data_IF_427450560638
#
_entry.id   IF_427450560638
#
_cell.length_a   1.000
_cell.length_b   1.000
_cell.length_c   1.000
_cell.angle_alpha   90.00
_cell.angle_beta   90.00
_cell.angle_gamma   90.00
#
_symmetry.space_group_name_H-M   'P 1'
#
loop_
_entity.id
_entity.type
_entity.pdbx_description
1 polymer ?
#
# COMPACT_ATOMS: atom_id res chain seq x y z
N UNK A 1 -62.17 16.81 -14.81
CA UNK A 1 -62.47 17.87 -14.14
C UNK A 1 -64.29 16.67 -14.00
N UNK A 2 -64.94 16.37 -13.02
CA UNK A 2 -66.32 16.00 -12.33
C UNK A 2 -67.17 14.99 -13.32
N UNK A 3 -67.46 13.79 -13.13
CA UNK A 3 -67.67 12.97 -12.27
C UNK A 3 -69.47 12.84 -12.18
N UNK A 4 -69.90 11.50 -12.00
CA UNK A 4 -71.49 10.86 -11.65
C UNK A 4 -72.93 11.55 -12.15
N UNK A 5 -73.58 10.57 -12.21
CA UNK A 5 -74.17 9.38 -11.58
C UNK A 5 -75.04 8.54 -11.98
N UNK A 6 -75.68 7.22 -12.47
CA UNK A 6 -76.87 6.41 -12.27
C UNK A 6 -76.93 5.46 -12.19
N UNK A 7 -77.83 4.90 -10.66
CA UNK A 7 -77.77 3.69 -10.14
C UNK A 7 -79.59 3.31 -10.82
N UNK A 8 -79.96 2.14 -10.57
CA UNK A 8 -81.52 1.38 -10.41
C UNK A 8 -81.16 0.06 -9.76
N UNK A 9 -82.30 -0.01 -8.69
CA UNK A 9 -82.66 -0.94 -7.81
C UNK A 9 -83.25 -1.97 -8.68
N UNK A 10 -83.43 -3.60 -9.09
CA UNK A 10 -84.08 -4.56 -9.25
C UNK A 10 -84.19 -5.32 -8.05
N UNK A 11 -85.50 -5.83 -7.81
CA UNK A 11 -85.85 -6.74 -6.82
C UNK A 11 -86.26 -8.29 -6.76
N UNK A 12 -85.60 -8.84 -6.60
CA UNK A 12 -85.74 -10.27 -7.55
C UNK A 12 -87.28 -11.13 -5.55
N UNK A 13 -88.13 -11.32 -5.98
CA UNK A 13 -89.15 -12.15 -5.05
C UNK A 13 -88.56 -13.73 -6.19
N UNK A 14 -88.26 -14.77 -5.32
CA UNK A 14 -88.84 -16.26 -5.05
C UNK A 14 -88.80 -16.91 -4.35
N UNK A 15 -90.38 -17.19 -3.99
CA UNK A 15 -91.04 -17.73 -3.32
C UNK A 15 -90.96 -19.86 -3.53
N UNK A 16 -90.15 -20.28 -2.80
CA UNK A 16 -90.76 -21.88 -2.55
C UNK A 16 -90.30 -22.73 -1.61
N UNK A 17 -90.69 -23.68 -1.11
CA UNK A 17 -90.13 -24.18 0.39
C UNK A 17 -89.33 -25.45 0.69
N UNK A 18 -89.02 -25.37 1.78
CA UNK A 18 -88.45 -26.52 2.13
C UNK A 18 -87.43 -26.87 2.84
N UNK A 19 -87.10 -27.32 4.50
CA UNK A 19 -85.99 -27.87 4.92
C UNK A 19 -85.30 -27.14 5.62
N UNK A 20 -85.00 -26.20 6.82
CA UNK A 20 -84.27 -26.52 7.89
C UNK A 20 -83.51 -27.30 8.29
N UNK A 21 -82.36 -27.42 7.36
CA UNK A 21 -81.17 -28.63 7.77
C UNK A 21 -80.35 -27.46 8.96
N UNK A 22 -80.21 -27.90 10.36
CA UNK A 22 -79.20 -27.11 10.67
C UNK A 22 -78.15 -27.34 11.06
N UNK A 23 -76.83 -26.82 9.95
CA UNK A 23 -75.44 -26.77 9.87
C UNK A 23 -75.23 -26.50 11.13
N UNK A 24 -74.26 -27.38 11.94
CA UNK A 24 -73.78 -26.89 12.89
C UNK A 24 -72.46 -25.95 12.94
N UNK A 25 -72.36 -24.80 13.69
CA UNK A 25 -71.25 -23.86 13.80
C UNK A 25 -70.23 -23.69 12.73
N UNK A 26 -70.51 -23.55 11.38
CA UNK A 26 -69.01 -23.04 10.61
C UNK A 26 -69.07 -21.74 11.18
N UNK A 27 -67.76 -22.01 12.38
CA UNK A 27 -66.59 -20.82 12.56
C UNK A 27 -66.38 -20.02 11.50
N UNK A 28 -65.91 -19.00 11.36
CA UNK A 28 -65.65 -18.37 10.02
C UNK A 28 -63.77 -18.87 9.79
N UNK A 29 -63.99 -19.33 8.74
CA UNK A 29 -62.77 -19.84 8.11
C UNK A 29 -61.93 -18.67 8.72
N UNK A 30 -60.92 -18.75 9.46
CA UNK A 30 -59.74 -18.26 9.65
C UNK A 30 -58.55 -17.57 8.63
N UNK A 31 -59.16 -16.16 8.41
CA UNK A 31 -58.13 -15.94 6.85
C UNK A 31 -56.29 -16.36 7.71
N UNK A 32 -55.82 -17.33 7.30
CA UNK A 32 -54.44 -17.64 7.54
C UNK A 32 -53.82 -16.22 6.65
N UNK A 33 -53.55 -15.55 7.32
CA UNK A 33 -52.70 -14.23 6.94
C UNK A 33 -51.21 -14.41 6.72
N UNK A 34 -51.06 -14.83 5.42
CA UNK A 34 -49.73 -15.74 4.84
C UNK A 34 -48.26 -14.22 5.15
N UNK A 35 -48.32 -14.04 6.25
CA UNK A 35 -47.06 -13.64 6.67
C UNK A 35 -45.84 -13.96 5.88
N UNK A 36 -45.81 -13.22 4.61
CA UNK A 36 -44.33 -13.11 4.35
C UNK A 36 -43.09 -13.04 5.22
N UNK A 37 -42.84 -13.88 5.77
CA UNK A 37 -42.05 -13.99 7.14
C UNK A 37 -40.82 -13.20 6.57
N UNK A 38 -39.90 -12.61 7.41
CA UNK A 38 -38.82 -12.01 7.23
C UNK A 38 -37.30 -13.70 6.95
N UNK A 39 -36.94 -13.56 5.90
CA UNK A 39 -35.87 -14.55 5.76
C UNK A 39 -34.92 -15.24 6.75
N UNK A 40 -35.11 -16.12 7.12
CA UNK A 40 -33.58 -16.67 8.67
C UNK A 40 -32.24 -16.86 7.65
N UNK A 41 -31.30 -16.52 8.15
CA UNK A 41 -29.75 -16.80 8.31
C UNK A 41 -29.65 -18.37 7.48
N UNK A 42 -30.49 -19.29 7.99
CA UNK A 42 -30.09 -20.87 7.69
C UNK A 42 -31.16 -21.27 6.34
N UNK A 43 -31.64 -19.87 5.83
CA UNK A 43 -32.15 -20.00 4.86
C UNK A 43 -31.11 -19.33 3.34
N UNK A 44 -30.09 -19.28 3.50
CA UNK A 44 -28.78 -18.86 2.52
C UNK A 44 -27.67 -19.64 2.93
N UNK A 45 -27.17 -20.49 2.03
CA UNK A 45 -26.18 -21.45 2.15
C UNK A 45 -24.64 -20.92 1.09
N UNK A 46 -23.58 -21.32 1.07
CA UNK A 46 -22.32 -21.01 0.35
C UNK A 46 -22.08 -19.38 0.35
N UNK A 47 -22.17 -19.43 -0.45
CA UNK A 47 -21.49 -17.65 -1.36
C UNK A 47 -22.44 -17.08 -0.26
N UNK A 48 -23.96 -17.02 -0.89
CA UNK A 48 -24.64 -16.29 0.05
C UNK A 48 -24.86 -16.07 1.36
N UNK A 49 -24.30 -16.85 2.28
CA UNK A 49 -24.50 -17.06 3.38
C UNK A 49 -23.51 -16.10 3.76
N UNK A 50 -21.89 -16.55 3.15
CA UNK A 50 -20.86 -15.63 3.38
C UNK A 50 -21.16 -14.15 2.96
N UNK A 51 -21.92 -13.81 2.08
CA UNK A 51 -22.39 -12.24 1.92
C UNK A 51 -23.57 -11.84 2.97
N UNK A 52 -24.12 -12.76 3.60
CA UNK A 52 -25.23 -11.95 4.30
C UNK A 52 -24.48 -12.01 5.63
N UNK A 53 -23.38 -12.38 6.41
CA UNK A 53 -22.68 -12.37 7.56
C UNK A 53 -21.69 -11.28 7.03
N UNK A 54 -20.69 -11.53 6.01
CA UNK A 54 -19.72 -10.23 5.76
C UNK A 54 -20.23 -8.98 5.63
N UNK A 55 -20.97 -8.99 5.39
CA UNK A 55 -21.87 -7.68 4.76
C UNK A 55 -22.80 -7.18 5.53
N UNK A 56 -23.07 -8.14 6.47
CA UNK A 56 -24.30 -8.00 7.35
C UNK A 56 -25.81 -7.35 6.70
N UNK A 57 -26.05 -8.06 5.96
CA UNK A 57 -27.65 -7.69 4.75
C UNK A 57 -28.42 -8.04 6.02
N UNK A 58 -29.44 -7.22 5.71
CA UNK A 58 -30.74 -6.73 6.19
C UNK A 58 -31.81 -7.67 6.64
N UNK A 59 -31.18 -8.97 6.58
CA UNK A 59 -32.23 -10.42 6.31
C UNK A 59 -33.29 -10.00 6.74
N UNK A 60 -33.64 -9.44 7.61
CA UNK A 60 -35.07 -9.52 8.40
C UNK A 60 -35.93 -8.49 7.33
N UNK A 61 -35.69 -8.01 6.40
CA UNK A 61 -36.57 -7.24 5.21
C UNK A 61 -36.86 -8.05 4.27
N UNK A 62 -35.70 -8.85 4.44
CA UNK A 62 -36.14 -9.74 2.38
C UNK A 62 -36.98 -10.68 3.09
N UNK A 63 -37.92 -10.82 1.70
CA UNK A 63 -38.87 -12.26 1.74
C UNK A 63 -38.92 -13.23 0.84
N UNK A 64 -37.26 -12.84 0.16
CA UNK A 64 -36.93 -13.82 -1.13
C UNK A 64 -36.00 -13.62 -1.40
N UNK A 65 -35.08 -14.61 -1.88
CA UNK A 65 -33.72 -14.56 -2.84
C UNK A 65 -33.52 -13.39 -3.74
N UNK A 66 -34.54 -13.55 -4.11
CA UNK A 66 -34.43 -11.65 -5.07
C UNK A 66 -34.26 -10.62 -4.42
N UNK A 67 -34.11 -10.82 -3.06
CA UNK A 67 -34.31 -9.63 -2.19
C UNK A 67 -32.56 -9.51 -1.88
N UNK A 68 -32.21 -10.64 -1.71
CA UNK A 68 -30.61 -10.17 -1.63
C UNK A 68 -30.03 -10.02 -2.86
N UNK A 69 -30.11 -10.56 -4.04
CA UNK A 69 -29.74 -10.42 -5.14
C UNK A 69 -29.93 -8.84 -5.60
N UNK A 70 -31.09 -7.90 -5.25
CA UNK A 70 -31.19 -6.60 -5.44
C UNK A 70 -30.35 -6.05 -4.44
N UNK A 71 -30.75 -6.27 -2.99
CA UNK A 71 -29.42 -5.44 -2.27
C UNK A 71 -28.59 -5.51 -2.19
N UNK A 72 -27.49 -6.76 -3.43
CA UNK A 72 -26.01 -6.85 -3.26
C UNK A 72 -26.04 -6.36 -4.93
N UNK A 73 -26.83 -5.76 -5.57
CA UNK A 73 -26.97 -5.29 -6.91
C UNK A 73 -26.55 -3.83 -6.66
N UNK A 74 -27.31 -3.22 -5.27
CA UNK A 74 -27.13 -1.92 -5.23
C UNK A 74 -25.49 -1.88 -4.80
N UNK A 75 -24.96 -2.95 -3.79
CA UNK A 75 -23.74 -2.38 -3.33
C UNK A 75 -22.60 -2.75 -4.37
N UNK A 76 -22.75 -3.28 -4.93
CA UNK A 76 -21.96 -3.40 -6.46
C UNK A 76 -21.95 -2.26 -7.49
N UNK A 77 -23.09 -1.33 -7.35
CA UNK A 77 -23.30 -0.11 -8.05
C UNK A 77 -22.42 0.79 -7.42
N UNK A 78 -22.87 0.64 -5.94
CA UNK A 78 -22.06 1.66 -5.26
C UNK A 78 -20.41 1.57 -4.99
N UNK A 79 -20.14 0.26 -5.43
CA UNK A 79 -18.54 0.11 -5.37
C UNK A 79 -18.16 0.70 -6.80
N UNK A 80 -18.97 0.41 -7.78
CA UNK A 80 -18.41 0.97 -9.57
C UNK A 80 -18.24 2.53 -9.32
N UNK A 81 -19.91 3.04 -7.91
CA UNK A 81 -20.02 4.62 -8.74
C UNK A 81 -18.39 5.13 -7.60
N UNK A 82 -18.26 4.58 -6.33
CA UNK A 82 -17.07 5.56 -5.84
C UNK A 82 -15.82 5.78 -6.78
N UNK A 83 -15.82 7.23 -6.26
CA UNK A 83 -14.46 7.51 -7.04
C UNK A 83 -13.44 6.71 -5.72
N UNK A 84 -12.48 6.56 -6.18
CA UNK A 84 -11.08 5.68 -5.84
C UNK A 84 -9.74 6.65 -5.67
N UNK A 85 -9.67 7.60 -6.82
CA UNK A 85 -8.68 9.06 -6.50
C UNK A 85 -7.34 7.99 -6.26
N UNK A 86 -6.49 8.77 -5.88
CA UNK A 86 -5.15 8.82 -5.48
C UNK A 86 -4.35 9.86 -4.79
N UNK A 87 -2.99 10.18 -4.13
CA UNK A 87 -2.83 11.35 -4.10
C UNK A 87 -1.87 11.21 -5.53
N UNK A 88 -1.58 10.76 -6.73
CA UNK A 88 -1.35 11.30 -7.68
C UNK A 88 -1.71 11.64 -8.67
N UNK A 89 -1.86 11.57 -10.14
CA UNK A 89 -2.86 12.26 -10.82
C UNK A 89 -2.70 10.68 -11.43
N UNK A 90 -1.60 10.32 -12.03
CA UNK A 90 -1.60 8.85 -12.55
C UNK A 90 -1.85 8.05 -11.74
N UNK A 91 -2.10 7.36 -10.55
CA UNK A 91 -2.57 6.76 -9.41
C UNK A 91 -4.09 6.55 -9.94
N UNK A 92 -4.83 7.98 -9.61
CA UNK A 92 -6.38 8.14 -10.04
C UNK A 92 -6.39 7.13 -11.57
N UNK A 93 -5.48 7.62 -13.08
CA UNK A 93 -6.40 7.12 -14.33
C UNK A 93 -5.52 5.85 -14.30
N UNK A 94 -4.73 5.03 -13.34
CA UNK A 94 -3.94 3.62 -13.61
C UNK A 94 -5.40 3.00 -12.35
N UNK A 95 -5.92 3.47 -11.61
CA UNK A 95 -6.87 2.53 -10.84
C UNK A 95 -8.05 2.58 -11.80
N UNK A 96 -8.22 3.75 -12.41
CA UNK A 96 -9.99 3.85 -13.17
C UNK A 96 -9.43 2.83 -14.30
N UNK A 97 -8.49 2.88 -14.99
CA UNK A 97 -8.52 2.01 -16.07
C UNK A 97 -8.54 0.15 -15.59
N UNK A 98 -7.69 0.10 -14.49
CA UNK A 98 -7.68 -1.50 -13.85
C UNK A 98 -9.05 -1.51 -13.32
N UNK A 99 -9.42 -0.91 -12.60
CA UNK A 99 -10.86 -1.32 -12.03
C UNK A 99 -11.66 -1.63 -13.04
N UNK A 100 -12.10 -0.31 -14.42
CA UNK A 100 -12.92 -1.10 -15.23
C UNK A 100 -12.85 -1.87 -15.73
N UNK A 101 -11.65 -2.78 -15.84
CA UNK A 101 -11.61 -3.86 -16.45
C UNK A 101 -12.25 -5.13 -15.60
N UNK A 102 -12.15 -4.34 -14.20
CA UNK A 102 -12.71 -5.66 -13.45
C UNK A 102 -14.00 -5.36 -13.36
N UNK A 103 -14.76 -4.55 -13.10
CA UNK A 103 -16.02 -4.37 -13.40
C UNK A 103 -16.50 -4.63 -14.39
N UNK A 104 -16.06 -4.27 -15.79
CA UNK A 104 -16.77 -5.12 -17.10
C UNK A 104 -16.92 -6.72 -16.98
N UNK A 105 -15.66 -7.14 -16.33
CA UNK A 105 -15.24 -8.56 -16.70
C UNK A 105 -16.38 -9.24 -15.61
N UNK A 106 -16.04 -8.79 -14.71
CA UNK A 106 -16.77 -9.41 -13.12
C UNK A 106 -18.69 -9.29 -13.46
N UNK A 107 -18.82 -8.03 -13.45
CA UNK A 107 -20.68 -7.90 -14.08
C UNK A 107 -21.19 -7.80 -15.04
N UNK A 108 -20.38 -7.95 -16.04
CA UNK A 108 -20.90 -7.47 -17.64
C UNK A 108 -20.47 -8.96 -18.46
N UNK A 109 -19.34 -8.97 -18.96
CA UNK A 109 -18.59 -10.30 -19.61
C UNK A 109 -19.09 -11.64 -18.83
N UNK A 110 -19.08 -12.10 -17.82
CA UNK A 110 -19.05 -13.35 -17.32
C UNK A 110 -20.49 -13.64 -16.29
N UNK A 111 -20.90 -14.32 -16.95
CA UNK A 111 -22.60 -14.89 -16.54
C UNK A 111 -22.16 -15.78 -15.50
N UNK A 112 -20.69 -16.74 -15.10
CA UNK A 112 -21.14 -17.61 -14.47
C UNK A 112 -21.11 -17.27 -13.26
N UNK A 113 -20.91 -15.91 -12.67
CA UNK A 113 -20.87 -15.81 -11.05
C UNK A 113 -21.88 -15.45 -10.68
N UNK A 114 -22.21 -15.98 -9.38
CA UNK A 114 -23.89 -15.06 -9.25
C UNK A 114 -23.32 -13.87 -8.51
N UNK A 115 -24.70 -13.08 -8.29
CA UNK A 115 -24.26 -11.73 -8.10
C UNK A 115 -23.45 -11.72 -6.20
N UNK A 116 -24.00 -12.54 -5.47
CA UNK A 116 -23.16 -12.26 -4.20
C UNK A 116 -21.86 -12.71 -4.50
N UNK A 117 -20.98 -13.39 -5.35
CA UNK A 117 -19.82 -13.15 -5.48
C UNK A 117 -19.26 -12.34 -6.74
N UNK A 118 -19.88 -11.80 -7.06
CA UNK A 118 -19.27 -10.73 -7.67
C UNK A 118 -19.21 -9.64 -6.55
N UNK A 119 -20.15 -9.37 -5.65
CA UNK A 119 -19.57 -8.59 -4.34
C UNK A 119 -18.08 -9.29 -3.59
N UNK A 120 -18.15 -10.34 -3.37
CA UNK A 120 -17.48 -11.03 -2.33
C UNK A 120 -15.97 -10.28 -3.56
N UNK A 121 -15.70 -10.24 -4.70
CA UNK A 121 -14.91 -10.29 -5.45
C UNK A 121 -14.35 -8.32 -5.82
N UNK A 122 -15.49 -7.95 -6.26
CA UNK A 122 -15.32 -6.36 -6.26
C UNK A 122 -15.47 -5.69 -4.83
N UNK A 123 -15.57 -6.40 -3.28
CA UNK A 123 -15.40 -5.28 -2.69
C UNK A 123 -13.99 -5.80 -2.26
N UNK A 124 -13.25 -7.54 -2.50
CA UNK A 124 -11.82 -7.68 -2.12
C UNK A 124 -10.95 -6.50 -2.67
N UNK A 125 -11.02 -6.57 -4.42
CA UNK A 125 -9.89 -5.48 -4.96
C UNK A 125 -10.12 -4.33 -4.87
N UNK A 126 -11.36 -3.82 -4.31
CA UNK A 126 -10.89 -2.05 -4.04
C UNK A 126 -10.78 -2.11 -2.58
N UNK A 127 -11.01 -2.64 -1.54
CA UNK A 127 -10.63 -2.90 0.12
C UNK A 127 -10.06 -1.59 0.21
N UNK A 128 -8.78 -1.72 -0.35
CA UNK A 128 -7.39 -0.82 0.38
C UNK A 128 -7.36 0.19 -0.66
N UNK A 129 -8.32 0.76 -1.69
CA UNK A 129 -8.27 1.80 -2.06
C UNK A 129 -8.94 3.41 -1.91
N UNK A 130 -8.05 3.99 -1.74
CA UNK A 130 -8.28 5.33 -0.47
C UNK A 130 -8.25 6.53 -1.67
N UNK A 131 -8.21 7.59 -1.78
CA UNK A 131 -7.65 8.74 -2.13
C UNK A 131 -6.75 9.12 -1.60
N UNK A 132 -6.42 8.85 -0.53
CA UNK A 132 -5.22 9.05 0.69
C UNK A 132 -3.65 8.39 0.49
N UNK A 133 -4.19 7.23 -0.53
CA UNK A 133 -3.21 6.08 -0.74
C UNK A 133 -2.87 6.29 -2.28
N UNK A 134 -1.57 5.51 -2.97
CA UNK A 134 -1.38 5.27 -4.11
C UNK A 134 -1.22 3.80 -4.53
N UNK A 135 -1.82 2.86 -3.34
CA UNK A 135 -2.08 1.44 -3.51
C UNK A 135 -2.92 1.13 -4.99
N UNK A 136 -2.10 0.26 -5.11
CA UNK A 136 -3.04 -0.30 -7.48
C UNK A 136 -3.69 -1.91 -7.02
N UNK A 137 -4.68 -1.74 -7.63
CA UNK A 137 -5.48 -3.36 -7.76
C UNK A 137 -4.65 -4.62 -8.34
N UNK A 138 -4.23 -5.56 -8.09
CA UNK A 138 -4.10 -6.49 -8.90
C UNK A 138 -4.85 -6.45 -9.89
N UNK A 139 -3.94 -7.21 -11.02
CA UNK A 139 -3.65 -7.26 -12.51
C UNK A 139 -4.77 -8.63 -12.34
N UNK A 140 -6.51 -8.23 -13.83
CA UNK A 140 -7.10 -9.30 -13.75
C UNK A 140 -6.44 -10.08 -14.63
N UNK A 141 -6.52 -11.29 -14.30
CA UNK A 141 -6.20 -12.79 -14.88
C UNK A 141 -7.50 -13.73 -14.90
N UNK A 142 -8.22 -13.49 -15.87
CA UNK A 142 -9.40 -13.99 -16.37
C UNK A 142 -9.80 -15.79 -15.32
N UNK A 143 -8.82 -16.32 -15.80
CA UNK A 143 -8.47 -18.21 -15.35
C UNK A 143 -8.07 -18.39 -13.74
N UNK A 144 -7.19 -17.61 -13.58
CA UNK A 144 -6.43 -17.44 -11.93
C UNK A 144 -7.96 -16.64 -11.20
N UNK A 145 -9.07 -16.31 -11.54
CA UNK A 145 -10.05 -15.79 -10.57
C UNK A 145 -10.82 -16.69 -11.12
N UNK A 146 -11.43 -17.31 -12.07
CA UNK A 146 -11.92 -18.59 -11.86
C UNK A 146 -11.53 -19.80 -11.08
N UNK A 147 -10.16 -19.99 -11.14
CA UNK A 147 -9.97 -21.24 -9.93
C UNK A 147 -10.47 -20.69 -8.75
N UNK A 148 -9.86 -19.40 -8.11
CA UNK A 148 -9.97 -18.03 -6.89
C UNK A 148 -11.52 -18.54 -6.53
N UNK A 149 -12.30 -18.26 -7.39
CA UNK A 149 -14.07 -18.61 -7.39
C UNK A 149 -14.99 -19.51 -6.69
N UNK A 150 -13.69 -20.85 -7.87
CA UNK A 150 -14.60 -22.13 -7.62
C UNK A 150 -14.05 -22.72 -6.30
N UNK A 151 -12.48 -22.38 -5.95
CA UNK A 151 -12.23 -22.74 -4.60
C UNK A 151 -12.97 -22.00 -3.36
N UNK A 152 -12.84 -20.80 -3.59
CA UNK A 152 -14.13 -20.51 -2.06
C UNK A 152 -15.60 -21.02 -2.06
N UNK A 153 -16.26 -21.27 -3.74
CA UNK A 153 -17.62 -21.64 -3.23
C UNK A 153 -17.27 -23.42 -2.60
N UNK A 154 -16.51 -24.21 -3.64
CA UNK A 154 -16.03 -25.29 -2.19
C UNK A 154 -15.83 -25.05 -0.91
N UNK A 155 -15.15 -24.30 -0.72
CA UNK A 155 -15.04 -24.35 0.76
C UNK A 155 -15.88 -23.72 1.86
N UNK A 156 -16.71 -22.96 1.30
CA UNK A 156 -18.03 -22.15 1.56
C UNK A 156 -18.67 -23.29 1.75
N UNK A 157 -18.89 -24.22 0.46
CA UNK A 157 -19.97 -25.51 0.70
C UNK A 157 -19.64 -26.52 1.73
N UNK A 158 -18.62 -26.43 2.03
CA UNK A 158 -17.45 -27.42 3.22
C UNK A 158 -17.94 -26.92 4.66
N UNK A 159 -17.59 -25.53 4.82
CA UNK A 159 -17.55 -24.43 6.03
C UNK A 159 -18.51 -23.53 5.84
N UNK A 160 -19.42 -23.30 5.86
CA UNK A 160 -20.04 -22.38 5.92
C UNK A 160 -19.85 -21.19 6.79
N UNK A 161 -18.58 -21.20 7.81
CA UNK A 161 -18.42 -20.17 8.25
C UNK A 161 -16.72 -19.72 8.49
N UNK A 162 -16.52 -20.35 6.98
CA UNK A 162 -14.96 -20.08 7.20
C UNK A 162 -14.59 -18.33 6.52
N UNK A 163 -13.64 -18.29 7.01
CA UNK A 163 -12.88 -17.07 7.79
C UNK A 163 -11.94 -16.60 6.37
N UNK A 164 -12.12 -15.74 5.36
CA UNK A 164 -11.36 -16.08 4.13
C UNK A 164 -10.91 -14.20 3.50
N UNK A 165 -9.89 -13.99 2.87
CA UNK A 165 -9.58 -12.71 2.53
C UNK A 165 -9.67 -13.19 0.87
N UNK A 166 -9.96 -13.15 -0.18
CA UNK A 166 -10.40 -13.21 -1.45
C UNK A 166 -9.17 -12.46 -1.94
N UNK A 167 -8.99 -11.61 -1.72
CA UNK A 167 -7.68 -10.22 -2.23
C UNK A 167 -6.08 -11.42 -2.10
N UNK A 168 -6.15 -11.30 -1.23
CA UNK A 168 -4.92 -12.22 -0.64
C UNK A 168 -4.77 -13.75 -1.41
N UNK A 169 -6.01 -14.23 -1.22
CA UNK A 169 -5.83 -15.93 -2.08
C UNK A 169 -5.57 -15.62 -3.74
N UNK A 170 -6.55 -14.48 -3.85
CA UNK A 170 -6.15 -14.29 -5.73
C UNK A 170 -4.92 -13.80 -5.94
N UNK A 171 -4.25 -13.09 -5.13
CA UNK A 171 -2.87 -12.18 -5.00
C UNK A 171 -1.72 -13.48 -5.20
N UNK A 172 -2.07 -14.20 -4.12
CA UNK A 172 -0.90 -15.65 -4.20
C UNK A 172 -1.07 -16.53 -4.88
N UNK A 173 -2.36 -16.51 -5.70
CA UNK A 173 -2.46 -17.85 -6.98
C UNK A 173 -2.10 -17.04 -7.94
N UNK A 174 -1.90 -15.53 -8.07
CA UNK A 174 -1.60 -15.04 -9.31
C UNK A 174 -0.25 -14.75 -9.44
N UNK A 175 0.59 -15.06 -8.12
CA UNK A 175 1.55 -14.63 -8.17
C UNK A 175 2.66 -16.22 -8.94
N UNK A 176 1.78 -17.02 -8.10
CA UNK A 176 2.31 -18.91 -8.11
C UNK A 176 2.24 -19.00 -10.17
N UNK A 177 0.94 -18.35 -10.51
CA UNK A 177 0.59 -18.75 -11.81
C UNK A 177 1.78 -18.20 -12.64
N UNK A 178 2.04 -17.42 -12.49
CA UNK A 178 3.70 -16.49 -13.34
C UNK A 178 4.72 -16.88 -13.23
N UNK A 179 4.96 -17.92 -12.29
CA UNK A 179 5.92 -18.50 -11.32
C UNK A 179 6.07 -19.68 -11.62
N UNK A 180 4.68 -20.22 -12.45
CA UNK A 180 5.02 -22.03 -12.66
C UNK A 180 5.46 -22.58 -13.20
N UNK A 181 6.08 -21.76 -14.36
CA UNK A 181 7.03 -22.04 -15.87
C UNK A 181 8.27 -21.64 -15.60
N UNK A 182 8.62 -21.15 -14.28
CA UNK A 182 10.00 -21.10 -13.97
C UNK A 182 10.26 -22.76 -12.89
N UNK A 183 11.55 -23.03 -12.53
CA UNK A 183 12.19 -23.96 -11.70
C UNK A 183 11.16 -23.19 -10.16
N UNK A 184 10.43 -22.47 -9.99
CA UNK A 184 10.81 -21.99 -8.86
C UNK A 184 9.39 -22.51 -7.99
N UNK A 185 8.63 -23.11 -6.65
CA UNK A 185 7.88 -22.78 -5.87
C UNK A 185 7.99 -21.40 -5.30
N UNK A 186 6.53 -20.82 -4.52
CA UNK A 186 6.39 -19.78 -4.44
C UNK A 186 7.75 -19.08 -3.54
N UNK A 187 8.75 -19.91 -3.30
CA UNK A 187 9.29 -19.23 -1.79
C UNK A 187 10.77 -19.35 -2.43
N UNK A 188 11.47 -19.47 -3.79
CA UNK A 188 12.41 -19.69 -3.82
C UNK A 188 13.13 -18.26 -4.29
N UNK A 189 14.64 -18.08 -4.64
CA UNK A 189 15.38 -16.79 -4.56
C UNK A 189 16.12 -16.90 -5.85
N UNK A 190 15.71 -16.49 -6.76
CA UNK A 190 16.34 -16.32 -8.13
C UNK A 190 16.15 -15.22 -8.78
N UNK A 191 16.47 -15.25 -10.04
CA UNK A 191 16.60 -14.40 -11.14
C UNK A 191 15.00 -15.21 -12.14
N UNK A 192 14.37 -13.96 -12.56
CA UNK A 192 13.14 -14.08 -13.50
C UNK A 192 13.42 -13.43 -14.41
N UNK A 193 13.58 -14.05 -16.23
CA UNK A 193 13.88 -13.16 -16.89
C UNK A 193 12.13 -13.35 -18.05
N UNK A 194 11.84 -11.98 -17.98
CA UNK A 194 10.61 -11.81 -18.72
C UNK A 194 10.90 -11.18 -19.75
N UNK A 195 10.62 -11.54 -21.11
CA UNK A 195 10.86 -11.47 -22.57
C UNK A 195 10.44 -10.01 -23.19
N UNK A 196 10.64 -9.11 -23.63
CA UNK A 196 10.26 -8.69 -24.89
C UNK A 196 8.91 -9.24 -26.09
N UNK A 197 8.93 -8.02 -26.15
CA UNK A 197 8.12 -8.52 -27.54
C UNK A 197 8.28 -8.82 -28.59
N UNK A 198 10.06 -8.29 -29.02
CA UNK A 198 10.45 -8.78 -30.06
C UNK A 198 11.30 -10.05 -29.88
N UNK A 199 11.69 -10.79 -28.57
CA UNK A 199 12.05 -11.93 -28.05
C UNK A 199 10.76 -12.75 -28.25
N UNK A 200 9.19 -12.82 -27.48
CA UNK A 200 8.74 -13.67 -27.19
C UNK A 200 7.26 -12.72 -27.27
N UNK A 201 7.10 -12.37 -28.66
CA UNK A 201 6.05 -11.47 -29.26
C UNK A 201 4.37 -12.30 -29.23
N UNK A 202 4.57 -14.19 -29.13
CA UNK A 202 3.09 -14.54 -29.05
C UNK A 202 2.46 -14.96 -27.70
N UNK A 203 3.28 -14.52 -26.53
CA UNK A 203 2.91 -14.55 -25.19
C UNK A 203 2.98 -13.21 -24.68
N UNK A 204 2.97 -11.87 -25.62
CA UNK A 204 3.81 -10.55 -24.79
C UNK A 204 2.68 -10.13 -24.03
N UNK A 205 1.86 -10.33 -24.17
CA UNK A 205 0.00 -9.97 -23.37
C UNK A 205 0.94 -10.59 -21.59
N UNK A 206 0.88 -11.96 -22.28
CA UNK A 206 1.22 -12.93 -20.43
C UNK A 206 2.54 -12.44 -20.04
N UNK A 207 3.45 -11.95 -20.98
CA UNK A 207 4.53 -11.53 -20.11
C UNK A 207 4.65 -9.55 -19.44
N UNK A 208 3.52 -9.22 -19.77
CA UNK A 208 3.07 -8.22 -19.73
C UNK A 208 2.20 -8.35 -17.85
N UNK A 209 1.42 -8.90 -18.12
CA UNK A 209 1.15 -9.47 -16.59
C UNK A 209 1.82 -10.01 -15.39
N UNK A 210 2.67 -10.80 -16.26
CA UNK A 210 3.75 -11.04 -15.37
C UNK A 210 4.59 -9.91 -14.81
N UNK A 211 5.13 -9.44 -15.53
CA UNK A 211 5.86 -8.10 -15.22
C UNK A 211 5.41 -7.29 -14.50
N UNK A 212 3.61 -6.65 -14.39
CA UNK A 212 3.20 -6.02 -13.70
C UNK A 212 2.75 -6.81 -11.86
N UNK A 213 2.73 -8.10 -12.37
CA UNK A 213 2.34 -9.18 -11.13
C UNK A 213 3.65 -8.80 -10.34
N UNK A 214 4.76 -9.45 -10.75
CA UNK A 214 5.87 -9.55 -10.44
C UNK A 214 6.88 -8.04 -9.30
N UNK A 215 6.43 -7.37 -10.30
CA UNK A 215 6.83 -5.99 -9.63
C UNK A 215 6.74 -5.38 -8.10
N UNK A 216 7.94 -4.68 -7.81
CA UNK A 216 7.68 -4.22 -6.30
C UNK A 216 7.03 -3.14 -6.44
N UNK A 217 5.88 -2.83 -5.67
CA UNK A 217 4.93 -1.59 -5.33
C UNK A 217 5.61 -0.40 -5.74
N UNK A 218 6.54 -0.15 -5.43
CA UNK A 218 7.34 1.33 -6.04
C UNK A 218 7.72 1.18 -7.60
N UNK A 219 7.67 0.24 -8.03
CA UNK A 219 8.19 0.51 -9.20
C UNK A 219 7.19 0.86 -10.31
N UNK A 220 7.25 1.42 -10.95
CA UNK A 220 6.45 2.06 -12.28
C UNK A 220 5.88 0.73 -13.03
N UNK A 221 6.79 -0.16 -13.28
CA UNK A 221 6.41 -1.80 -14.19
C UNK A 221 5.23 -2.44 -13.63
N UNK A 222 4.62 -1.79 -12.23
CA UNK A 222 3.67 -2.51 -11.57
C UNK A 222 2.26 -2.29 -11.95
N UNK A 223 2.58 -1.73 -12.76
CA UNK A 223 0.97 -0.62 -13.67
C UNK A 223 1.11 -0.52 -15.59
N UNK A 224 0.96 0.65 -16.16
CA UNK A 224 1.03 0.84 -17.45
C UNK A 224 2.56 0.45 -17.96
N UNK A 225 3.62 0.86 -16.95
CA UNK A 225 5.03 0.82 -17.61
C UNK A 225 5.86 -0.32 -17.75
N UNK A 226 4.74 -1.28 -17.59
CA UNK A 226 5.09 -2.92 -18.00
C UNK A 226 5.13 -2.90 -19.30
N UNK A 227 4.30 -2.68 -20.29
CA UNK A 227 4.02 -2.39 -21.24
C UNK A 227 5.44 -1.83 -22.37
N UNK A 228 5.25 -0.60 -22.56
CA UNK A 228 6.34 -0.38 -22.77
C UNK A 228 7.76 -0.45 -22.88
N UNK A 229 7.84 -0.72 -21.44
CA UNK A 229 9.55 -1.27 -21.32
C UNK A 229 9.19 -2.37 -22.02
N UNK A 230 8.77 -3.40 -22.12
CA UNK A 230 8.64 -4.50 -22.72
C UNK A 230 8.38 -4.60 -24.00
N UNK A 231 8.17 -3.47 -24.96
CA UNK A 231 8.20 -3.06 -25.94
C UNK A 231 9.92 -2.37 -26.55
N UNK A 232 10.68 -2.10 -25.33
CA UNK A 232 11.84 -1.30 -25.58
C UNK A 232 13.07 -2.49 -25.49
N UNK A 233 12.68 -3.28 -24.57
CA UNK A 233 13.63 -4.80 -24.21
C UNK A 233 13.26 -5.70 -23.29
N UNK A 234 13.42 -6.87 -22.82
CA UNK A 234 13.35 -7.58 -21.74
C UNK A 234 13.57 -6.94 -20.55
N UNK A 235 13.21 -7.56 -19.11
CA UNK A 235 12.78 -7.08 -18.13
C UNK A 235 13.07 -8.42 -17.05
N UNK A 236 14.34 -7.62 -16.43
CA UNK A 236 14.67 -9.57 -15.17
C UNK A 236 14.63 -8.90 -13.98
N UNK A 237 13.99 -9.49 -13.25
CA UNK A 237 13.17 -9.62 -11.80
C UNK A 237 14.36 -10.38 -10.25
N UNK A 238 14.95 -9.59 -10.07
CA UNK A 238 15.48 -10.79 -8.86
C UNK A 238 14.59 -10.83 -7.74
N UNK A 239 13.91 -11.96 -7.20
CA UNK A 239 13.00 -12.45 -6.13
C UNK A 239 13.57 -13.10 -5.19
N UNK A 240 14.01 -12.45 -4.06
CA UNK A 240 14.16 -12.73 -2.37
C UNK A 240 13.28 -13.36 -1.47
N UNK A 241 13.40 -14.62 -1.84
CA UNK A 241 12.56 -15.56 -0.87
C UNK A 241 10.49 -14.72 -1.62
N UNK A 242 10.67 -14.42 -2.96
CA UNK A 242 9.56 -14.44 -3.50
C UNK A 242 9.29 -13.18 -3.79
N UNK A 243 9.77 -12.04 -3.27
CA UNK A 243 10.39 -10.71 -2.69
C UNK A 243 10.52 -9.96 -3.90
N UNK A 244 10.30 -9.15 -5.36
CA UNK A 244 10.92 -8.49 -5.92
C UNK A 244 12.21 -7.48 -5.01
N UNK A 245 13.16 -7.32 -5.45
CA UNK A 245 14.33 -6.73 -4.53
C UNK A 245 15.37 -6.32 -5.48
N UNK A 246 15.63 -6.85 -7.18
CA UNK A 246 15.59 -6.13 -7.85
C UNK A 246 14.93 -6.19 -9.23
N UNK A 247 15.15 -4.73 -10.08
CA UNK A 247 14.46 -4.96 -11.38
C UNK A 247 15.54 -4.39 -12.03
N UNK A 248 15.67 -4.91 -13.56
CA UNK A 248 17.18 -4.68 -14.32
C UNK A 248 16.49 -4.79 -16.28
N UNK A 249 15.84 -3.43 -16.29
CA UNK A 249 15.49 -2.52 -17.67
C UNK A 249 16.45 -2.95 -18.51
N UNK A 250 16.09 -3.43 -19.84
CA UNK A 250 16.54 -3.29 -20.93
C UNK A 250 16.37 -2.38 -22.07
N UNK A 251 17.21 -1.93 -22.76
CA UNK A 251 16.42 -1.28 -24.08
C UNK A 251 17.61 -1.58 -25.49
N UNK A 252 16.66 -2.36 -26.08
CA UNK A 252 17.16 -3.41 -26.91
C UNK A 252 18.43 -4.31 -26.02
N UNK A 253 19.39 -4.52 -26.14
CA UNK A 253 19.78 -5.39 -25.76
C UNK A 253 20.95 -4.82 -24.13
N UNK A 254 20.39 -3.97 -24.31
CA UNK A 254 21.82 -3.23 -23.80
C UNK A 254 20.89 -2.60 -22.24
N UNK A 255 21.32 -3.09 -20.64
CA UNK A 255 21.03 -2.63 -19.77
C UNK A 255 20.96 -1.14 -19.36
N UNK A 256 19.60 -0.62 -19.29
CA UNK A 256 19.48 0.55 -19.66
C UNK A 256 19.51 1.21 -17.93
N UNK A 257 19.31 0.44 -17.13
CA UNK A 257 18.78 0.63 -15.26
C UNK A 257 18.54 -0.56 -14.95
N UNK A 258 19.49 -0.42 -13.50
CA UNK A 258 19.31 -1.66 -12.39
C UNK A 258 18.37 -0.57 -11.43
N UNK A 259 17.38 -1.08 -10.54
CA UNK A 259 17.09 -0.16 -9.66
C UNK A 259 16.63 -1.24 -8.30
N UNK A 260 16.44 -1.11 -7.30
CA UNK A 260 15.81 -1.52 -6.18
C UNK A 260 14.35 -1.13 -5.54
N UNK A 261 13.84 -1.75 -4.50
CA UNK A 261 13.22 -1.66 -4.21
C UNK A 261 12.33 -0.49 -3.37
N UNK A 262 13.39 1.04 -3.34
CA UNK A 262 13.05 2.35 -3.68
C UNK A 262 12.82 3.07 -4.53
N UNK A 263 13.00 3.12 -6.06
CA UNK A 263 12.62 3.11 -6.90
C UNK A 263 13.44 4.44 -7.66
N UNK A 264 15.23 4.54 -6.96
CA UNK A 264 15.96 6.16 -7.03
C UNK A 264 16.91 5.83 -8.11
N UNK A 265 16.55 5.03 -9.14
CA UNK A 265 17.44 4.93 -9.94
C UNK A 265 18.87 4.04 -9.25
N UNK A 266 18.88 3.72 -7.96
CA UNK A 266 20.20 3.42 -7.45
C UNK A 266 20.49 1.69 -7.07
N UNK A 267 21.68 1.05 -7.24
CA UNK A 267 21.62 -0.35 -6.90
C UNK A 267 22.04 -0.28 -5.52
N UNK A 268 21.29 -1.20 -4.29
CA UNK A 268 21.94 -0.96 -3.13
C UNK A 268 23.13 -2.18 -2.81
N UNK A 269 23.92 -1.36 -1.86
CA UNK A 269 24.90 -2.13 -1.43
C UNK A 269 25.00 -4.24 -1.13
N UNK A 270 23.62 -4.25 -0.53
CA UNK A 270 22.95 -5.60 -0.29
C UNK A 270 22.72 -6.10 -1.52
N UNK A 271 22.56 -6.09 -2.60
CA UNK A 271 22.70 -6.64 -3.92
C UNK A 271 23.43 -6.36 -4.91
N UNK A 272 24.40 -5.86 -4.62
CA UNK A 272 25.18 -5.45 -5.92
C UNK A 272 25.88 -6.58 -6.33
N UNK A 273 26.39 -7.28 -5.10
CA UNK A 273 27.03 -8.74 -5.88
C UNK A 273 25.90 -9.67 -6.94
N UNK A 274 24.86 -9.44 -6.34
CA UNK A 274 23.73 -10.58 -7.22
C UNK A 274 23.84 -9.57 -8.12
N UNK A 275 23.48 -8.56 -8.45
CA UNK A 275 23.59 -7.77 -9.92
C UNK A 275 25.03 -7.91 -11.26
N UNK A 276 25.90 -7.80 -10.32
CA UNK A 276 27.15 -8.24 -10.90
C UNK A 276 27.40 -9.70 -11.71
N UNK A 277 27.06 -10.63 -10.26
CA UNK A 277 27.06 -11.98 -10.93
C UNK A 277 25.94 -12.26 -12.13
N UNK A 278 24.61 -11.91 -11.84
CA UNK A 278 23.82 -11.64 -13.25
C UNK A 278 24.15 -11.31 -14.33
N UNK A 279 24.68 -10.22 -14.07
CA UNK A 279 25.44 -9.66 -15.50
C UNK A 279 26.79 -10.42 -16.34
N UNK A 280 27.39 -10.27 -15.32
CA UNK A 280 28.82 -11.27 -15.96
C UNK A 280 28.69 -12.99 -16.33
N UNK A 281 28.00 -13.27 -15.68
CA UNK A 281 27.68 -14.67 -15.65
C UNK A 281 26.79 -15.05 -17.26
N UNK A 282 25.68 -13.81 -17.71
CA UNK A 282 25.06 -13.88 -19.23
C UNK A 282 25.23 -13.02 -19.75
N UNK A 283 26.99 -12.23 -19.76
CA UNK A 283 27.13 -11.86 -20.54
C UNK A 283 26.87 -10.36 -21.37
N UNK A 284 25.63 -9.56 -20.15
CA UNK A 284 25.08 -8.49 -20.65
C UNK A 284 25.70 -7.59 -20.64
N UNK A 285 25.10 -7.07 -22.07
CA UNK A 285 25.90 -5.27 -21.72
C UNK A 285 25.19 -4.18 -20.68
N UNK A 286 26.24 -3.04 -20.47
CA UNK A 286 25.61 -2.25 -19.98
C UNK A 286 25.98 -0.54 -20.47
N UNK A 287 24.89 -0.15 -20.36
CA UNK A 287 24.99 1.26 -20.64
C UNK A 287 26.07 2.04 -19.65
N UNK A 288 26.42 3.64 -20.69
CA UNK A 288 27.41 4.53 -19.63
C UNK A 288 26.85 5.09 -18.13
N UNK A 289 25.61 4.85 -17.38
CA UNK A 289 24.61 5.72 -16.83
C UNK A 289 24.60 4.38 -15.97
N UNK A 290 24.16 2.67 -16.37
CA UNK A 290 24.41 1.85 -15.17
C UNK A 290 26.43 1.41 -15.01
N UNK A 291 26.92 1.55 -15.89
CA UNK A 291 28.15 1.27 -15.37
C UNK A 291 29.19 2.33 -14.43
N UNK A 292 28.32 3.85 -14.56
CA UNK A 292 28.45 4.57 -13.35
C UNK A 292 28.12 4.34 -11.99
N UNK A 293 26.64 3.93 -11.93
CA UNK A 293 26.06 3.89 -11.37
C UNK A 293 26.58 2.45 -9.90
N UNK A 294 27.16 1.31 -11.01
CA UNK A 294 27.78 0.10 -10.32
C UNK A 294 28.83 0.79 -10.05
N UNK A 295 29.66 1.82 -10.34
CA UNK A 295 31.57 2.31 -9.57
C UNK A 295 31.00 2.88 -8.23
N UNK A 296 29.83 3.46 -8.41
CA UNK A 296 28.90 4.31 -6.88
C UNK A 296 29.01 3.49 -6.22
N UNK A 297 28.19 2.75 -6.35
CA UNK A 297 27.30 1.23 -5.39
C UNK A 297 28.95 0.66 -4.50
N UNK A 298 29.59 0.21 -5.54
CA UNK A 298 31.07 -0.36 -4.92
C UNK A 298 31.69 0.43 -4.42
N UNK A 299 31.90 1.87 -4.41
CA UNK A 299 32.14 2.54 -3.42
C UNK A 299 31.84 2.77 -2.47
N UNK A 300 30.44 3.03 -2.34
CA UNK A 300 29.56 3.00 -0.65
C UNK A 300 29.35 1.64 -0.39
N UNK A 301 29.36 0.47 -1.02
CA UNK A 301 29.54 -0.41 -0.32
C UNK A 301 30.68 -0.83 0.20
N UNK A 302 32.01 -0.86 -0.15
CA UNK A 302 33.41 -0.44 0.25
C UNK A 302 33.32 0.15 1.55
N UNK A 303 32.76 1.39 1.66
CA UNK A 303 32.86 2.08 2.61
C UNK A 303 31.92 1.74 3.92
N UNK A 304 30.48 1.14 3.59
CA UNK A 304 30.34 0.47 4.40
C UNK A 304 30.49 -0.72 5.54
N UNK A 305 31.28 -1.63 4.67
CA UNK A 305 32.22 -2.71 5.07
C UNK A 305 33.59 -2.71 6.05
N UNK A 306 34.21 -1.48 5.57
CA UNK A 306 34.97 -1.01 6.25
C UNK A 306 34.29 -0.65 7.75
N UNK A 307 33.54 0.19 7.86
CA UNK A 307 32.93 0.49 8.97
C UNK A 307 33.25 -0.50 11.07
N UNK A 308 32.33 -1.75 10.08
CA UNK A 308 32.98 -2.50 11.74
C UNK A 308 34.28 -2.64 11.64
N UNK A 309 35.82 -2.84 10.80
CA UNK A 309 36.66 -3.30 11.21
C UNK A 309 37.46 -2.07 11.46
N UNK A 310 37.42 -0.81 10.88
CA UNK A 310 37.29 0.69 11.55
C UNK A 310 36.89 1.30 12.76
N UNK A 311 36.03 0.97 13.08
CA UNK A 311 34.98 1.32 14.30
C UNK A 311 34.82 0.29 15.16
N UNK A 312 34.66 -1.24 14.96
CA UNK A 312 34.17 -1.78 15.66
C UNK A 312 34.40 -1.76 16.84
N UNK A 313 35.78 -1.26 17.88
CA UNK A 313 35.72 -0.93 19.09
C UNK A 313 35.01 -0.07 19.58
N UNK A 314 34.98 1.51 18.96
CA UNK A 314 34.43 2.51 18.75
C UNK A 314 32.87 2.53 19.14
N UNK A 315 32.12 1.12 18.23
CA UNK A 315 30.92 1.07 18.33
C UNK A 315 30.63 0.29 19.84
N UNK A 316 31.56 -0.54 20.06
CA UNK A 316 31.37 -1.50 21.28
C UNK A 316 31.17 -0.68 22.29
N UNK A 317 32.35 0.34 22.22
CA UNK A 317 32.00 0.90 23.64
C UNK A 317 31.72 2.03 24.05
N UNK A 318 31.09 2.71 22.67
CA UNK A 318 30.14 3.73 22.50
C UNK A 318 30.97 4.88 22.35
N UNK A 319 32.38 5.15 22.07
CA UNK A 319 33.23 6.22 21.31
C UNK A 319 32.24 7.24 20.56
N UNK A 320 31.76 8.00 21.41
CA UNK A 320 31.14 9.13 19.98
C UNK A 320 31.89 9.81 19.80
N UNK A 321 32.71 10.33 20.18
CA UNK A 321 33.94 11.14 19.86
C UNK A 321 34.50 10.47 18.68
N UNK A 322 35.31 9.08 18.46
CA UNK A 322 35.79 8.42 17.38
C UNK A 322 34.86 8.47 16.39
N UNK A 323 33.33 7.92 16.58
CA UNK A 323 32.30 7.85 15.58
C UNK A 323 31.88 8.56 14.87
N UNK A 324 32.01 10.36 15.11
CA UNK A 324 31.91 11.70 14.96
C UNK A 324 33.07 12.04 13.79
N UNK A 325 33.97 11.70 14.38
CA UNK A 325 35.54 12.13 13.28
C UNK A 325 35.62 11.24 12.46
N UNK A 326 35.18 9.62 12.33
CA UNK A 326 35.32 9.00 11.46
C UNK A 326 34.46 9.70 10.24
N UNK A 327 33.44 9.75 10.77
CA UNK A 327 32.29 10.18 9.47
C UNK A 327 32.56 11.65 9.06
N UNK A 328 33.50 12.32 9.71
CA UNK A 328 34.04 13.65 9.49
C UNK A 328 33.50 14.75 9.91
N UNK A 329 32.60 14.31 10.50
CA UNK A 329 31.61 15.31 12.08
C UNK A 329 33.12 15.80 12.75
N UNK A 330 33.32 17.43 12.42
CA UNK A 330 34.37 17.96 13.62
C UNK A 330 33.79 17.87 15.41
N UNK A 331 34.42 18.12 15.74
CA UNK A 331 34.28 18.17 17.50
C UNK A 331 35.23 19.61 17.76
N UNK A 332 34.21 21.06 17.78
CA UNK A 332 34.56 22.06 18.29
C UNK A 332 35.08 22.17 19.40
N UNK A 333 34.39 21.82 20.51
CA UNK A 333 34.89 21.53 21.98
C UNK A 333 34.14 20.60 22.72
N UNK A 334 34.58 20.28 23.72
CA UNK A 334 33.92 19.42 24.82
C UNK A 334 33.89 20.24 26.21
N UNK A 335 33.10 20.52 26.75
CA UNK A 335 32.33 21.21 28.40
C UNK A 335 33.04 20.08 29.74
N UNK A 336 32.43 20.73 30.60
CA UNK A 336 33.31 20.40 31.74
C UNK A 336 32.68 19.34 32.36
N UNK A 337 31.14 18.88 31.77
CA UNK A 337 30.20 17.83 31.84
C UNK A 337 30.83 16.57 30.90
N UNK A 338 31.49 16.56 30.12
CA UNK A 338 32.10 15.77 28.78
C UNK A 338 30.54 16.07 27.83
N UNK A 339 29.65 17.27 27.51
CA UNK A 339 28.97 17.22 26.39
C UNK A 339 29.82 18.21 25.09
N UNK A 340 29.49 17.83 23.94
CA UNK A 340 30.40 18.31 22.67
C UNK A 340 29.49 19.07 22.28
N UNK A 341 30.20 20.15 21.20
CA UNK A 341 29.69 20.66 20.12
C UNK A 341 30.13 20.15 18.96
N UNK A 342 29.68 20.08 17.96
CA UNK A 342 29.87 19.68 16.78
C UNK A 342 29.56 20.32 15.87
N UNK A 343 30.22 20.59 14.77
CA UNK A 343 30.56 21.60 13.59
C UNK A 343 29.17 21.63 12.75
N UNK A 344 28.34 20.31 12.38
CA UNK A 344 27.28 20.07 11.70
C UNK A 344 27.07 18.64 11.88
N UNK A 345 25.60 17.89 11.41
CA UNK A 345 25.25 16.92 11.62
C UNK A 345 24.65 16.40 10.74
N UNK A 346 24.75 14.77 9.83
CA UNK A 346 23.83 14.35 8.89
C UNK A 346 24.20 12.82 8.91
N UNK A 347 23.31 11.95 8.50
CA UNK A 347 23.16 10.61 8.65
C UNK A 347 24.87 9.98 7.70
N UNK A 348 25.23 8.84 8.02
CA UNK A 348 26.60 8.98 7.59
C UNK A 348 26.94 8.47 6.12
N UNK A 349 25.56 7.99 5.28
CA UNK A 349 26.41 7.95 3.93
C UNK A 349 24.31 8.56 3.25
N UNK A 350 24.56 8.73 2.17
CA UNK A 350 23.35 8.81 1.31
C UNK A 350 22.16 7.83 1.37
N UNK A 351 21.11 7.33 1.35
CA UNK A 351 20.54 6.27 2.06
C UNK A 351 20.43 5.33 2.78
N UNK A 352 21.85 5.68 3.99
CA UNK A 352 21.85 4.92 4.92
C UNK A 352 22.26 5.39 6.43
N UNK A 353 21.55 5.02 7.35
CA UNK A 353 21.51 5.96 8.66
C UNK A 353 22.55 4.88 9.38
N UNK A 354 22.97 6.15 10.48
CA UNK A 354 23.91 4.93 11.76
C UNK A 354 23.41 3.79 12.01
N UNK A 355 22.33 4.03 12.40
CA UNK A 355 21.35 2.08 12.35
C UNK A 355 21.65 1.16 11.58
N UNK A 356 21.87 1.46 10.17
CA UNK A 356 22.12 0.46 9.49
C UNK A 356 23.93 0.45 9.24
N UNK A 357 24.49 0.93 10.12
CA UNK A 357 25.92 0.60 10.28
C UNK A 357 26.08 -0.03 11.74
N UNK A 358 24.98 -0.46 12.00
CA UNK A 358 24.80 -0.92 13.89
C UNK A 358 25.33 -0.44 14.77
N UNK A 359 25.50 1.83 14.49
CA UNK A 359 25.87 2.86 15.17
C UNK A 359 24.32 2.56 15.90
N UNK A 360 24.52 3.40 17.25
CA UNK A 360 23.52 3.39 17.99
C UNK A 360 23.75 4.74 17.54
N UNK A 361 22.45 5.87 17.18
CA UNK A 361 22.83 6.75 17.12
C UNK A 361 22.10 7.44 18.05
N UNK A 362 21.21 7.19 19.23
CA UNK A 362 20.72 7.47 20.20
C UNK A 362 21.74 7.78 21.58
N UNK A 363 22.60 6.90 21.60
CA UNK A 363 24.04 7.13 22.14
C UNK A 363 24.89 8.33 21.97
N UNK A 364 25.12 8.59 20.42
CA UNK A 364 25.79 9.83 20.26
C UNK A 364 25.36 11.53 20.47
N UNK A 365 23.44 11.32 20.54
CA UNK A 365 22.66 12.40 20.79
C UNK A 365 22.87 12.65 22.35
N UNK A 366 22.91 11.75 23.36
CA UNK A 366 23.15 11.66 24.64
C UNK A 366 25.13 12.73 25.04
N UNK A 367 25.26 12.97 24.00
CA UNK A 367 26.77 13.28 24.58
C UNK A 367 26.81 14.93 23.47
N UNK A 368 26.05 15.05 22.03
CA UNK A 368 26.00 15.87 21.71
C UNK A 368 24.82 17.17 22.65
N UNK A 369 25.76 18.46 22.32
CA UNK A 369 24.86 19.30 23.50
C UNK A 369 24.42 20.76 22.51
N UNK A 370 25.65 21.13 21.73
CA UNK A 370 25.44 21.94 20.55
C UNK A 370 26.20 21.93 19.10
N UNK A 371 25.39 22.06 17.98
CA UNK A 371 25.27 21.98 16.67
C UNK A 371 26.11 23.34 16.09
N UNK A 372 26.94 23.66 16.15
CA UNK A 372 27.19 25.08 15.38
C UNK A 372 27.03 25.63 14.01
N UNK A 373 26.81 24.60 13.74
CA UNK A 373 26.41 24.53 11.91
C UNK A 373 24.85 23.59 11.49
N UNK A 374 24.43 23.72 10.44
CA UNK A 374 23.53 23.19 10.50
C UNK A 374 23.50 21.45 10.70
N UNK A 375 21.88 20.89 10.88
CA UNK A 375 21.49 19.77 11.01
C UNK A 375 20.38 19.07 10.26
N UNK A 376 21.22 17.90 9.67
CA UNK A 376 20.60 17.26 8.56
C UNK A 376 19.74 15.66 9.46
N UNK A 377 18.67 15.73 10.32
CA UNK A 377 17.94 14.34 10.67
C UNK A 377 17.67 13.99 9.41
N UNK A 378 17.24 14.42 8.78
CA UNK A 378 16.23 13.39 7.24
C UNK A 378 16.51 12.11 7.53
N UNK A 379 15.27 11.13 7.53
CA UNK A 379 15.57 9.74 7.39
C UNK A 379 16.42 9.06 8.89
N UNK A 380 16.48 9.97 10.25
CA UNK A 380 17.00 9.35 11.37
C UNK A 380 16.31 8.54 11.93
N UNK A 381 16.67 7.49 12.98
CA UNK A 381 15.39 6.65 13.32
C UNK A 381 15.92 6.38 15.38
N UNK A 382 16.31 7.75 15.33
CA UNK A 382 16.01 8.28 16.91
C UNK A 382 14.58 8.61 17.36
N UNK A 383 14.37 8.75 18.31
CA UNK A 383 12.90 9.60 18.90
C UNK A 383 13.05 10.54 19.39
N UNK A 384 14.15 10.90 20.12
CA UNK A 384 14.10 12.23 20.47
C UNK A 384 15.62 12.41 20.73
N UNK A 385 15.85 13.92 20.87
CA UNK A 385 17.26 14.68 20.65
C UNK A 385 18.09 14.88 21.87
N UNK A 386 16.78 14.32 23.06
CA UNK A 386 17.83 14.08 24.47
C UNK A 386 18.85 15.45 24.97
N UNK A 387 19.67 15.34 25.07
CA UNK A 387 20.65 16.78 25.00
C UNK A 387 20.75 17.85 24.70
N UNK A 388 21.02 17.96 23.33
CA UNK A 388 20.78 19.04 22.12
C UNK A 388 20.07 20.09 22.69
N UNK A 389 20.62 21.36 22.31
CA UNK A 389 19.97 22.23 23.22
C UNK A 389 20.43 23.70 21.90
N UNK A 390 21.14 23.54 21.03
CA UNK A 390 21.13 24.40 20.13
C UNK A 390 21.82 23.79 18.85
N UNK A 391 20.96 24.52 17.53
CA UNK A 391 21.65 24.50 15.74
C UNK A 391 21.73 25.48 15.73
N UNK A 392 23.01 26.08 15.40
CA UNK A 392 23.20 27.64 15.28
C UNK A 392 22.85 27.84 13.72
N UNK A 393 22.80 26.69 12.59
CA UNK A 393 22.52 26.83 11.14
C UNK A 393 21.05 26.03 10.88
N UNK A 394 20.73 25.85 9.73
CA UNK A 394 19.09 24.98 9.19
C UNK A 394 19.07 23.68 9.96
N UNK A 395 18.23 23.69 10.63
CA UNK A 395 17.83 22.02 10.92
C UNK A 395 16.62 21.80 10.01
N UNK A 396 16.88 20.39 9.67
CA UNK A 396 16.02 19.70 8.72
C UNK A 396 15.90 17.77 9.46
N UNK A 397 14.69 17.83 10.07
CA UNK A 397 13.63 16.89 10.40
C UNK A 397 13.02 15.65 9.56
N UNK A 398 13.12 16.54 8.30
CA UNK A 398 11.79 15.62 7.18
C UNK A 398 12.10 14.23 7.45
N UNK A 399 11.08 13.35 6.93
CA UNK A 399 10.95 11.94 6.99
C UNK A 399 11.38 11.38 8.48
N UNK A 400 11.88 12.05 9.26
CA UNK A 400 12.52 11.25 10.34
C UNK A 400 11.33 10.14 11.34
N UNK A 401 12.06 9.66 12.41
CA UNK A 401 11.47 8.77 13.41
C UNK A 401 11.34 10.14 14.43
N UNK A 402 11.81 11.23 14.69
CA UNK A 402 11.94 11.71 15.86
C UNK A 402 10.34 12.88 16.14
N UNK A 403 10.04 12.50 17.11
CA UNK A 403 8.51 12.91 17.66
C UNK A 403 8.78 13.83 18.74
N UNK A 404 10.17 13.71 19.20
CA UNK A 404 10.25 15.05 20.87
C UNK A 404 11.62 15.47 20.11
N UNK A 405 11.47 16.80 20.40
CA UNK A 405 12.92 17.98 19.94
C UNK A 405 14.14 17.64 21.30
N UNK A 406 13.26 17.11 22.37
CA UNK A 406 14.52 16.90 23.69
C UNK A 406 14.41 18.40 24.41
N UNK A 407 15.78 18.90 24.50
CA UNK A 407 16.00 20.17 24.96
C UNK A 407 16.53 20.80 24.47
N UNK A 408 16.39 21.18 22.85
CA UNK A 408 16.28 22.08 21.96
C UNK A 408 15.79 23.85 21.70
N UNK A 409 16.34 24.39 22.24
CA UNK A 409 15.88 25.98 22.05
C UNK A 409 15.82 26.38 21.36
N UNK A 410 16.82 26.30 20.59
CA UNK A 410 17.14 27.29 19.04
C UNK A 410 17.61 26.85 17.67
N UNK A 411 17.06 27.31 16.74
CA UNK A 411 17.77 26.96 15.50
C UNK A 411 17.48 28.01 14.62
N UNK A 412 19.27 28.54 14.44
CA UNK A 412 19.92 29.34 13.97
C UNK A 412 19.12 30.24 12.21
N UNK A 413 19.06 29.10 11.87
CA UNK A 413 18.66 29.29 10.39
C UNK A 413 16.83 29.03 10.13
N UNK A 414 16.97 28.01 8.83
CA UNK A 414 15.16 27.22 8.47
C UNK A 414 15.17 26.11 9.17
N UNK A 415 13.70 25.85 9.78
CA UNK A 415 13.60 24.63 10.06
C UNK A 415 12.75 23.71 8.95
N UNK A 416 13.30 22.78 8.87
CA UNK A 416 12.26 21.52 8.43
C UNK A 416 11.95 20.64 8.37
N UNK A 417 10.08 20.22 8.69
CA UNK A 417 9.33 19.60 9.35
C UNK A 417 8.29 18.99 8.36
N UNK A 418 8.94 19.14 6.99
CA UNK A 418 8.39 18.46 6.08
C UNK A 418 8.06 16.79 6.45
N UNK A 419 6.21 16.22 6.03
CA UNK A 419 6.67 14.43 6.33
C UNK A 419 7.10 14.27 8.10
N UNK A 420 7.53 15.18 8.64
CA UNK A 420 7.82 14.63 10.24
C UNK A 420 7.21 13.73 11.03
N UNK A 421 7.32 13.71 12.16
CA UNK A 421 6.54 12.40 13.25
C UNK A 421 6.90 13.55 14.19
N UNK A 422 7.12 14.56 14.69
CA UNK A 422 7.17 15.94 15.33
C UNK A 422 5.23 16.20 15.45
N UNK A 423 5.26 15.76 17.07
CA UNK A 423 3.91 16.78 17.53
C UNK A 423 4.00 17.79 18.59
N UNK A 424 4.91 18.00 18.88
CA UNK A 424 5.37 18.73 19.91
C UNK A 424 6.49 19.37 19.98
N UNK A 425 6.83 20.98 19.83
CA UNK A 425 8.24 21.49 19.33
C UNK A 425 8.62 22.01 20.97
N UNK A 426 8.43 21.28 22.11
CA UNK A 426 8.80 20.84 23.62
C UNK A 426 9.59 22.51 23.67
N UNK A 427 11.00 22.37 24.30
CA UNK A 427 11.45 24.09 24.51
C UNK A 427 12.05 25.05 23.34
N UNK A 428 11.45 24.58 22.68
CA UNK A 428 11.95 25.50 21.16
C UNK A 428 11.56 26.95 21.35
N UNK A 429 11.94 27.85 21.64
CA UNK A 429 11.99 29.12 21.17
C UNK A 429 11.98 30.41 20.58
N UNK A 430 13.27 30.11 19.61
CA UNK A 430 13.55 30.36 18.16
C UNK A 430 13.71 29.94 17.09
N UNK A 431 13.21 30.47 15.83
CA UNK A 431 13.83 29.42 15.17
C UNK A 431 14.08 30.99 13.86
N UNK A 432 15.88 30.97 13.64
CA UNK A 432 16.21 31.81 13.24
C UNK A 432 15.39 32.23 11.71
N UNK A 433 15.20 31.63 11.38
CA UNK A 433 14.62 31.90 10.08
C UNK A 433 12.66 31.39 9.58
N UNK A 434 12.51 30.95 8.30
CA UNK A 434 11.53 30.18 7.97
C UNK A 434 11.59 29.02 7.98
N UNK A 435 9.83 28.60 8.19
CA UNK A 435 9.44 27.13 9.03
C UNK A 435 8.94 26.96 7.24
N UNK A 436 9.07 25.17 7.34
CA UNK A 436 7.90 24.12 6.27
C UNK A 436 7.65 23.05 7.10
N UNK A 437 6.46 22.90 6.91
CA UNK A 437 5.47 21.67 7.48
C UNK A 437 4.50 21.35 6.75
N UNK A 438 5.00 21.03 5.42
CA UNK A 438 3.99 20.53 4.53
C UNK A 438 4.14 19.13 5.04
N UNK A 439 2.82 18.29 5.00
CA UNK A 439 2.79 16.75 5.03
C UNK A 439 2.62 16.35 6.40
N UNK A 440 3.27 17.52 7.30
CA UNK A 440 3.65 16.71 9.26
C UNK A 440 2.09 17.11 10.09
N UNK A 441 2.10 16.52 11.46
CA UNK A 441 1.26 17.09 12.10
C UNK A 441 1.45 18.20 12.93
N UNK A 442 2.20 19.26 12.45
CA UNK A 442 1.97 20.56 12.90
C UNK A 442 1.18 21.56 12.10
N UNK A 443 0.82 22.72 12.84
CA UNK A 443 0.01 23.42 12.57
C UNK A 443 0.47 25.04 12.88
N UNK A 444 0.36 26.01 11.85
CA UNK A 444 0.97 27.53 12.43
C UNK A 444 0.74 27.64 13.68
N UNK A 445 -0.32 27.43 14.38
CA UNK A 445 -0.67 27.72 15.59
C UNK A 445 0.24 27.14 16.82
N UNK A 446 1.30 25.74 16.47
CA UNK A 446 2.11 25.61 17.13
C UNK A 446 3.64 26.44 17.44
N UNK A 447 3.38 27.27 16.63
CA UNK A 447 4.47 28.21 16.53
C UNK A 447 4.17 29.41 17.13
N UNK A 448 3.03 29.61 18.08
CA UNK A 448 2.66 31.52 18.00
C UNK A 448 3.81 31.77 19.45
N UNK A 449 4.33 30.89 20.05
CA UNK A 449 5.30 31.23 21.20
C UNK A 449 6.99 31.16 21.38
N UNK A 450 7.31 30.73 19.42
CA UNK A 450 8.18 30.51 18.77
C UNK A 450 8.93 31.85 17.84
N UNK A 451 9.48 32.58 18.48
CA UNK A 451 10.31 33.56 17.52
C UNK A 451 10.90 32.64 16.39
N UNK A 452 10.07 32.92 14.93
CA UNK A 452 10.31 32.36 13.41
C UNK A 452 9.61 33.09 12.28
N UNK A 453 10.47 33.03 11.73
CA UNK A 453 9.90 33.84 10.38
C UNK A 453 8.37 33.45 9.58
N UNK A 454 8.05 33.28 8.39
CA UNK A 454 7.02 32.50 7.73
C UNK A 454 6.93 31.12 8.35
N UNK A 455 6.04 30.28 8.33
CA UNK A 455 5.42 28.93 8.46
C UNK A 455 4.66 28.91 6.92
N UNK A 456 5.39 27.83 5.97
CA UNK A 456 5.01 26.97 4.92
C UNK A 456 4.59 25.76 5.40
N UNK A 457 3.04 25.82 5.08
CA UNK A 457 2.08 24.43 4.83
C UNK A 457 1.39 24.76 3.59
N UNK A 458 2.39 23.87 2.65
CA UNK A 458 2.03 23.90 1.47
C UNK A 458 1.08 22.41 1.02
#
# INVERSE_FOLDING_TARGET
>A
MHINLFTPKIQYRNNYPGNFVKYPNLAPLQYDTVTFGAMKKKEFVGVDLAVVEKFKAPIEKFNNNGDLENWVENKIENIKSKDYGGRQEETTIQRNAMLKEWFDYVTEENDAYSKSLQLIVLSAITKDLEPDNDTIPPVLNKGVLADCAEELKTKLTENPKLNFDFNKMYRNKLQAYYLADTNTGESETEWVIIPSYYHDPENFEHNVGKLKTLSHKNWCTKSFNAEPYLHEGDFHIYLENGQPKLGVRFVDDEIAEIQGEKNNGKISPKYLDTAEEHISSNNLKLSLNVQSKIIKARILKEKIENVPYELGDAIKNNDVEKILKYFGINIESKDEKGYLTISYYMQPYEDYTYADLGIDETKLFKKVKYISGCADFSNSQITSLDKLETIGGSANFSNSKITDLGKLTTIGGFAYFNYSQVTNLCNLTTIGSDVFIAGSLLKPEDFVHIKTGKIFKY
#
